data_IF_847494097250
#
_entry.id   IF_847494097250
#
_cell.length_a   1.000
_cell.length_b   1.000
_cell.length_c   1.000
_cell.angle_alpha   90.00
_cell.angle_beta   90.00
_cell.angle_gamma   90.00
#
_symmetry.space_group_name_H-M   'P 1'
#
loop_
_entity.id
_entity.type
_entity.pdbx_description
1 polymer ?
#
# COMPACT_ATOMS: atom_id res chain seq x y z
N UNK A 1 28.64 49.71 41.26
CA UNK A 1 27.69 49.75 40.34
C UNK A 1 28.22 50.43 39.23
N UNK A 2 27.87 49.34 38.48
CA UNK A 2 27.44 49.87 36.89
C UNK A 2 27.83 48.26 35.91
N UNK A 3 26.21 48.35 35.50
CA UNK A 3 25.55 47.43 35.09
C UNK A 3 26.14 46.90 33.75
N UNK A 4 26.12 45.42 33.32
CA UNK A 4 26.35 44.92 32.30
C UNK A 4 25.01 44.30 31.69
N UNK A 5 24.98 44.79 30.33
CA UNK A 5 23.60 44.67 29.91
C UNK A 5 24.05 42.87 28.52
N UNK A 6 23.06 42.28 28.87
CA UNK A 6 23.16 41.26 28.15
C UNK A 6 22.51 41.69 26.88
N UNK A 7 23.18 41.19 25.56
CA UNK A 7 22.46 41.21 24.49
C UNK A 7 21.49 39.83 24.31
N UNK A 8 20.52 40.79 24.55
CA UNK A 8 19.34 39.38 23.82
C UNK A 8 19.84 39.12 22.47
N UNK A 9 19.83 38.11 22.32
CA UNK A 9 19.89 37.28 21.25
C UNK A 9 18.49 36.75 20.56
N UNK A 10 17.70 37.45 20.05
CA UNK A 10 16.83 37.15 19.62
C UNK A 10 16.43 36.03 18.65
N UNK A 11 15.97 34.97 19.08
CA UNK A 11 15.96 33.75 18.65
C UNK A 11 15.09 33.85 17.60
N UNK A 12 14.44 34.13 16.60
CA UNK A 12 13.42 34.33 15.17
C UNK A 12 13.61 32.78 15.16
N UNK A 13 12.59 32.57 15.97
CA UNK A 13 11.88 31.07 15.41
C UNK A 13 11.00 30.96 14.37
N UNK A 14 11.69 30.64 13.03
CA UNK A 14 10.79 30.42 11.94
C UNK A 14 9.96 29.56 12.45
N UNK A 15 8.49 30.54 12.89
CA UNK A 15 7.27 29.62 12.59
C UNK A 15 6.79 29.07 11.04
N UNK A 16 7.11 27.84 11.40
CA UNK A 16 6.58 26.67 10.21
C UNK A 16 5.36 26.77 9.78
N UNK A 17 5.59 27.53 8.57
CA UNK A 17 3.89 27.84 7.79
C UNK A 17 2.92 26.80 8.04
N UNK A 18 1.64 27.47 8.44
CA UNK A 18 0.64 25.94 8.72
C UNK A 18 0.56 25.55 7.17
N UNK A 19 -0.09 24.25 7.17
CA UNK A 19 -0.14 23.85 5.95
C UNK A 19 -1.23 24.29 5.05
N UNK A 20 -1.09 24.51 4.23
CA UNK A 20 -1.96 25.66 3.40
C UNK A 20 -2.78 24.47 2.43
N UNK A 21 -4.32 24.18 2.23
CA UNK A 21 -4.77 23.65 1.63
C UNK A 21 -5.40 23.94 0.31
N UNK A 22 -5.72 23.20 -0.62
CA UNK A 22 -6.19 23.81 -1.61
C UNK A 22 -6.87 22.79 -2.62
N UNK A 23 -7.62 23.17 -3.62
CA UNK A 23 -7.91 21.80 -4.55
C UNK A 23 -7.85 23.01 -6.24
N UNK A 24 -6.49 22.45 -6.89
CA UNK A 24 -6.64 23.15 -8.20
C UNK A 24 -7.58 23.24 -8.97
N UNK A 25 -8.45 23.93 -9.94
CA UNK A 25 -9.10 24.08 -10.80
C UNK A 25 -9.06 22.74 -11.83
N UNK A 26 -9.82 22.03 -11.66
CA UNK A 26 -9.86 20.77 -12.92
C UNK A 26 -9.55 19.52 -12.31
N UNK A 27 -8.27 19.58 -11.33
CA UNK A 27 -7.65 18.96 -10.49
C UNK A 27 -8.73 17.58 -9.76
N UNK A 28 -8.52 16.35 -9.83
CA UNK A 28 -9.11 15.35 -8.81
C UNK A 28 -8.59 14.93 -7.52
N UNK A 29 -8.25 15.78 -7.16
CA UNK A 29 -7.25 15.86 -5.95
C UNK A 29 -6.99 16.94 -4.95
N UNK A 30 -6.43 17.17 -4.05
CA UNK A 30 -6.04 18.08 -2.73
C UNK A 30 -4.67 18.13 -2.99
N UNK A 31 -4.46 19.41 -3.01
CA UNK A 31 -2.85 19.92 -2.56
C UNK A 31 -2.79 20.63 -1.12
N UNK A 32 -1.69 20.15 -0.59
CA UNK A 32 -1.20 20.26 0.92
C UNK A 32 0.32 20.64 0.90
N UNK A 33 0.19 22.30 1.12
CA UNK A 33 1.56 23.14 1.11
C UNK A 33 1.67 23.22 2.11
N UNK A 34 3.35 23.55 2.66
CA UNK A 34 4.57 23.56 3.58
C UNK A 34 4.32 22.27 4.73
N UNK A 35 4.23 21.14 4.14
CA UNK A 35 4.41 19.45 4.87
C UNK A 35 5.60 19.32 3.83
N UNK A 36 7.01 18.89 4.61
CA UNK A 36 8.57 18.64 4.11
C UNK A 36 8.21 16.90 4.31
N UNK A 37 8.05 16.32 3.10
CA UNK A 37 7.41 14.77 2.29
C UNK A 37 8.29 14.05 3.31
N UNK A 38 10.05 14.64 3.81
CA UNK A 38 10.89 13.56 5.04
C UNK A 38 9.91 13.48 6.11
N UNK A 39 9.23 14.18 6.77
CA UNK A 39 8.18 13.77 7.78
C UNK A 39 7.56 12.60 8.04
N UNK A 40 7.01 12.64 6.21
CA UNK A 40 6.02 11.62 6.44
C UNK A 40 6.88 10.30 6.22
N UNK A 41 8.08 10.29 6.14
CA UNK A 41 8.86 9.16 5.54
C UNK A 41 9.75 8.26 6.66
N UNK A 42 9.94 9.20 7.55
CA UNK A 42 10.89 8.80 8.72
C UNK A 42 10.35 8.10 10.24
N UNK A 43 10.90 8.41 11.18
CA UNK A 43 10.05 8.10 12.31
C UNK A 43 9.12 8.07 12.72
N UNK A 44 9.07 9.35 12.63
CA UNK A 44 7.35 10.61 12.58
C UNK A 44 6.62 10.53 11.98
N UNK A 45 6.38 9.94 11.14
CA UNK A 45 5.82 8.80 9.56
C UNK A 45 3.66 9.11 10.18
N UNK A 46 3.42 8.18 11.18
CA UNK A 46 2.53 8.31 11.81
C UNK A 46 1.97 8.99 12.09
N UNK A 47 2.13 9.77 13.54
CA UNK A 47 1.50 10.76 13.65
C UNK A 47 1.30 12.23 12.47
N UNK A 48 2.34 12.09 11.36
CA UNK A 48 2.69 13.05 10.58
C UNK A 48 1.45 13.10 9.35
N UNK A 49 1.17 11.49 9.32
CA UNK A 49 -0.23 11.12 8.24
C UNK A 49 -1.18 11.32 9.28
N UNK A 50 -1.03 10.89 10.32
CA UNK A 50 -2.48 11.36 11.34
C UNK A 50 -2.80 13.13 10.96
N UNK A 51 -1.75 14.00 11.42
CA UNK A 51 -2.23 15.50 11.20
C UNK A 51 -2.46 15.93 9.64
N UNK A 52 -2.33 15.22 9.23
CA UNK A 52 -2.51 15.31 7.32
C UNK A 52 -3.84 15.23 7.28
N UNK A 53 -4.17 13.56 7.72
CA UNK A 53 -6.01 13.40 7.86
C UNK A 53 -6.97 14.38 8.59
N UNK A 54 -6.35 14.91 9.74
CA UNK A 54 -7.31 15.80 10.25
C UNK A 54 -7.33 17.03 9.74
N UNK A 55 -6.06 17.42 8.76
CA UNK A 55 -6.17 19.02 8.50
C UNK A 55 -7.39 18.47 6.77
N UNK A 56 -7.19 17.56 5.98
CA UNK A 56 -8.17 17.03 5.38
C UNK A 56 -9.76 16.91 5.70
N UNK A 57 -9.79 16.31 6.55
CA UNK A 57 -11.47 15.97 7.28
C UNK A 57 -11.90 17.31 7.94
N UNK A 58 -11.11 18.25 8.17
CA UNK A 58 -11.77 19.44 8.58
C UNK A 58 -12.74 20.48 7.69
N UNK A 59 -12.07 20.24 6.22
CA UNK A 59 -12.65 20.63 5.13
C UNK A 59 -13.63 19.66 4.25
N UNK A 60 -13.40 18.47 4.30
CA UNK A 60 -13.87 17.36 3.10
C UNK A 60 -15.13 16.72 3.68
N UNK A 61 -15.86 15.80 3.91
CA UNK A 61 -17.08 15.22 3.78
C UNK A 61 -16.21 13.70 4.33
N UNK A 62 -16.67 13.00 5.26
CA UNK A 62 -15.90 11.17 5.61
C UNK A 62 -16.19 10.41 4.24
N UNK A 63 -16.21 10.48 3.36
CA UNK A 63 -16.60 9.47 1.87
C UNK A 63 -14.91 8.73 1.36
N UNK A 64 -14.28 8.61 1.91
CA UNK A 64 -12.77 8.22 1.32
C UNK A 64 -13.17 6.62 2.01
N UNK A 65 -12.67 5.46 1.50
CA UNK A 65 -12.29 4.12 1.70
C UNK A 65 -10.68 4.01 1.97
N UNK A 66 -10.21 4.81 1.39
CA UNK A 66 -8.95 5.26 1.16
C UNK A 66 -8.05 6.66 1.09
N UNK A 67 -6.72 7.45 1.52
CA UNK A 67 -6.18 8.38 1.26
C UNK A 67 -4.98 8.04 0.81
N UNK A 68 -4.69 8.62 -0.46
CA UNK A 68 -3.82 8.24 -0.76
C UNK A 68 -2.87 9.79 -1.45
N UNK A 69 -1.65 9.39 -0.50
CA UNK A 69 -0.77 10.46 -0.39
C UNK A 69 0.51 10.81 -1.13
N UNK A 70 0.80 11.77 -1.81
CA UNK A 70 2.04 11.28 -2.77
C UNK A 70 2.58 12.73 -1.90
N UNK A 71 4.18 12.97 -2.26
CA UNK A 71 4.79 13.69 -2.44
C UNK A 71 5.60 14.46 -3.71
N UNK A 72 5.11 15.60 -3.61
CA UNK A 72 5.61 16.62 -5.04
C UNK A 72 6.84 16.33 -5.55
N UNK A 73 7.59 15.02 -5.94
CA UNK A 73 9.19 14.97 -6.11
C UNK A 73 9.28 14.36 -7.29
N UNK A 74 10.22 14.81 -8.28
CA UNK A 74 10.61 13.78 -9.41
C UNK A 74 11.77 12.87 -9.22
N UNK A 75 12.49 12.98 -8.63
CA UNK A 75 13.71 12.04 -7.63
C UNK A 75 13.02 11.93 -6.08
N UNK A 76 13.95 10.91 -5.99
CA UNK A 76 13.39 10.09 -4.01
C UNK A 76 14.95 10.24 -3.92
N UNK A 77 15.19 11.25 -2.86
CA UNK A 77 16.46 11.23 -2.45
C UNK A 77 17.09 9.84 -1.83
N UNK A 78 18.09 9.12 -1.93
CA UNK A 78 18.82 8.04 -1.42
C UNK A 78 18.74 7.78 0.11
N UNK A 79 18.43 8.78 0.66
CA UNK A 79 18.40 9.18 1.81
C UNK A 79 16.77 8.60 2.31
N UNK A 80 16.05 8.46 1.44
CA UNK A 80 14.28 8.06 1.76
C UNK A 80 14.41 6.67 2.03
N UNK A 81 13.98 6.20 3.18
CA UNK A 81 13.64 5.17 3.64
C UNK A 81 12.65 3.75 3.41
N UNK A 82 12.20 4.53 2.66
CA UNK A 82 10.44 3.94 1.44
C UNK A 82 10.28 4.63 0.58
N UNK A 83 9.55 3.24 -0.29
CA UNK A 83 9.57 3.13 -1.49
C UNK A 83 7.94 3.50 -1.97
N UNK A 84 7.28 3.31 -0.57
CA UNK A 84 6.15 3.68 -0.75
C UNK A 84 5.86 2.68 1.10
N UNK A 85 4.30 2.88 1.18
CA UNK A 85 4.17 2.31 2.94
C UNK A 85 2.24 2.10 2.84
N UNK A 86 1.77 1.70 3.29
CA UNK A 86 0.31 1.32 4.04
C UNK A 86 0.18 1.58 5.16
N UNK A 87 -1.01 2.59 5.84
CA UNK A 87 -0.88 2.90 7.12
C UNK A 87 -2.44 2.29 7.77
N UNK A 88 -3.02 1.34 8.41
CA UNK A 88 -4.17 0.61 8.25
C UNK A 88 -4.48 1.79 9.72
N UNK A 89 -5.91 2.43 9.29
CA UNK A 89 -6.78 2.93 10.29
C UNK A 89 -7.60 2.98 11.15
N UNK A 90 -8.32 1.71 10.25
CA UNK A 90 -9.32 0.85 10.28
C UNK A 90 -9.41 -0.75 9.91
N UNK A 91 -9.60 -1.80 10.96
CA UNK A 91 -10.11 -3.04 9.77
C UNK A 91 -11.51 -3.59 10.52
N UNK A 92 -12.27 -3.36 9.59
CA UNK A 92 -13.32 -3.98 9.99
C UNK A 92 -13.56 -5.89 9.15
N UNK A 93 -12.70 -5.97 8.46
CA UNK A 93 -12.50 -7.29 7.97
C UNK A 93 -12.61 -8.29 8.82
N UNK A 94 -13.02 -9.64 9.22
CA UNK A 94 -12.51 -10.59 9.52
C UNK A 94 -11.89 -12.11 9.07
N UNK A 95 -11.16 -12.77 9.29
CA UNK A 95 -11.02 -13.73 8.94
C UNK A 95 -9.54 -13.38 8.11
N UNK A 96 -8.73 -12.75 8.10
CA UNK A 96 -7.79 -12.16 7.23
C UNK A 96 -6.47 -12.16 8.18
N UNK A 97 -7.02 -12.54 9.36
CA UNK A 97 -5.33 -12.50 10.34
C UNK A 97 -5.36 -11.03 11.15
N UNK A 98 -5.86 -9.61 10.74
CA UNK A 98 -5.60 -8.74 11.25
C UNK A 98 -7.03 -8.36 12.59
N UNK A 99 -6.65 -8.09 13.99
CA UNK A 99 -8.02 -7.85 14.17
C UNK A 99 -8.47 -6.70 14.05
N UNK A 100 -10.04 -7.02 14.35
CA UNK A 100 -10.79 -5.65 13.96
C UNK A 100 -10.44 -4.22 14.73
N UNK A 101 -10.24 -3.32 14.22
CA UNK A 101 -10.49 -2.16 15.11
C UNK A 101 -10.26 -0.59 14.38
N UNK A 102 -10.62 0.47 15.23
CA UNK A 102 -11.05 1.36 14.18
C UNK A 102 -10.37 3.07 15.43
N UNK A 103 -9.30 3.30 14.68
CA UNK A 103 -8.65 4.24 14.91
C UNK A 103 -8.96 5.65 14.69
N UNK A 104 -10.04 5.93 13.42
CA UNK A 104 -10.45 7.28 12.90
C UNK A 104 -10.78 8.19 13.66
N UNK A 105 -10.71 8.11 15.33
CA UNK A 105 -10.52 9.52 16.30
C UNK A 105 -9.46 10.21 15.91
N UNK A 106 -8.28 9.87 15.80
CA UNK A 106 -6.87 10.02 15.68
C UNK A 106 -6.46 10.69 14.20
N UNK A 107 -7.17 10.38 12.99
CA UNK A 107 -7.37 10.74 11.76
C UNK A 107 -8.47 11.88 11.51
N UNK A 108 -8.60 12.54 11.99
CA UNK A 108 -9.79 13.68 12.07
C UNK A 108 -11.14 13.32 12.60
N UNK A 109 -12.03 12.22 13.36
CA UNK A 109 -12.69 11.45 13.72
C UNK A 109 -13.59 11.04 12.73
N UNK A 110 -12.51 10.57 11.38
CA UNK A 110 -13.03 9.72 10.26
C UNK A 110 -14.15 8.32 10.72
N UNK A 111 -15.03 7.86 10.05
CA UNK A 111 -15.59 6.24 10.68
C UNK A 111 -15.24 5.60 9.46
N UNK A 112 -14.93 5.57 8.53
CA UNK A 112 -15.10 5.36 6.98
C UNK A 112 -13.56 4.78 6.70
N UNK A 113 -12.53 5.62 6.77
CA UNK A 113 -11.12 5.50 6.10
C UNK A 113 -10.67 4.23 6.98
N UNK A 114 -10.15 3.26 6.05
CA UNK A 114 -9.65 1.62 5.62
C UNK A 114 -8.25 2.12 6.61
N UNK A 115 -7.40 2.82 5.59
CA UNK A 115 -6.03 3.02 5.57
C UNK A 115 -5.64 4.25 4.72
N UNK A 116 -4.15 4.70 4.77
CA UNK A 116 -4.01 5.88 4.23
C UNK A 116 -2.61 5.00 3.59
N UNK A 117 -2.42 5.45 2.14
CA UNK A 117 -1.12 4.83 1.10
C UNK A 117 -0.09 6.16 1.00
N UNK A 118 1.30 6.25 1.40
CA UNK A 118 2.74 7.18 0.96
C UNK A 118 3.27 6.88 -0.33
N UNK A 119 3.23 8.13 -1.18
CA UNK A 119 4.68 7.35 -1.67
C UNK A 119 5.47 8.85 -2.03
N UNK A 120 6.40 8.81 -2.36
CA UNK A 120 7.90 9.54 -2.51
C UNK A 120 7.91 10.12 -3.37
N UNK A 121 7.12 10.07 -4.14
CA UNK A 121 7.43 11.03 -5.84
C UNK A 121 6.05 10.67 -6.46
N UNK A 122 5.98 11.49 -7.46
CA UNK A 122 4.39 11.15 -8.55
C UNK A 122 5.47 10.97 -9.83
N UNK A 123 6.35 10.63 -10.01
CA UNK A 123 6.50 10.54 -11.69
C UNK A 123 8.15 9.52 -11.20
N UNK A 124 8.93 8.39 -11.93
CA UNK A 124 7.61 7.59 -12.63
C UNK A 124 6.70 6.75 -12.50
N UNK A 125 5.29 7.37 -12.56
CA UNK A 125 4.38 6.30 -11.92
C UNK A 125 4.53 4.80 -12.40
N UNK A 126 5.01 3.91 -13.08
CA UNK A 126 5.49 2.87 -13.56
C UNK A 126 6.51 2.45 -12.24
N UNK A 127 7.01 3.41 -11.68
CA UNK A 127 7.93 2.84 -10.37
C UNK A 127 7.18 3.24 -9.26
N UNK A 128 6.03 3.20 -8.78
CA UNK A 128 5.53 3.89 -7.93
C UNK A 128 4.69 2.39 -7.75
N UNK A 129 4.92 1.42 -6.41
CA UNK A 129 4.94 0.69 -5.86
C UNK A 129 3.09 -0.03 -5.44
N UNK A 130 2.09 0.93 -6.29
CA UNK A 130 0.84 1.16 -5.89
C UNK A 130 -0.60 0.06 -5.19
N UNK A 131 -0.16 -1.18 -6.23
CA UNK A 131 -0.71 -2.24 -5.80
C UNK A 131 -0.31 -3.09 -4.74
N UNK A 132 1.13 -3.36 -4.76
CA UNK A 132 1.68 -3.87 -3.43
C UNK A 132 1.47 -3.17 -2.38
N UNK A 133 1.63 -1.97 -2.25
CA UNK A 133 1.31 -1.15 -0.72
C UNK A 133 -0.55 -1.35 -0.52
N UNK A 134 -1.21 -0.88 -1.42
CA UNK A 134 -2.81 -1.71 -1.57
C UNK A 134 -3.19 -3.07 -0.68
N UNK A 135 -2.02 -3.85 -0.97
CA UNK A 135 -2.49 -5.21 -0.59
C UNK A 135 -2.19 -5.40 0.74
N UNK A 136 -1.43 -4.47 1.40
CA UNK A 136 -1.32 -4.18 3.02
C UNK A 136 -2.30 -4.39 3.22
N UNK A 137 -3.42 -3.65 2.96
CA UNK A 137 -4.49 -3.34 3.65
C UNK A 137 -5.25 -4.91 4.14
N UNK A 138 -5.02 -5.71 3.24
CA UNK A 138 -5.60 -7.16 3.27
C UNK A 138 -4.43 -8.53 3.66
N UNK A 139 -3.00 -7.52 3.71
CA UNK A 139 -1.89 -8.80 3.70
C UNK A 139 -1.85 -9.80 4.81
N UNK A 140 -0.85 -10.96 4.55
CA UNK A 140 -0.59 -12.26 5.01
C UNK A 140 -0.23 -11.43 6.65
N UNK A 141 -1.54 -11.39 7.31
CA UNK A 141 -1.26 -11.64 8.69
C UNK A 141 -1.62 -13.01 9.16
N UNK A 142 -2.38 -13.90 8.24
CA UNK A 142 -2.57 -15.48 8.59
C UNK A 142 -1.03 -16.51 8.85
N UNK A 143 -0.26 -16.64 7.24
CA UNK A 143 0.21 -17.76 7.58
C UNK A 143 1.17 -17.07 8.04
N UNK A 144 2.29 -18.29 8.73
CA UNK A 144 3.85 -18.45 9.09
C UNK A 144 4.56 -17.77 7.83
N UNK A 145 5.33 -16.68 7.86
CA UNK A 145 5.98 -15.84 6.92
C UNK A 145 7.17 -15.68 7.15
N UNK A 146 8.26 -15.63 6.64
CA UNK A 146 9.67 -14.73 6.81
C UNK A 146 9.30 -13.48 7.16
N UNK A 147 8.60 -12.90 6.82
CA UNK A 147 8.46 -11.59 5.89
C UNK A 147 7.56 -11.18 6.79
N UNK A 148 6.79 -10.50 8.02
CA UNK A 148 5.75 -9.90 8.33
C UNK A 148 4.48 -9.27 7.14
N UNK A 149 3.59 -9.53 7.08
CA UNK A 149 2.94 -8.54 5.91
C UNK A 149 2.96 -9.63 4.59
N UNK A 150 3.77 -10.28 4.35
CA UNK A 150 4.06 -11.30 3.13
C UNK A 150 4.31 -12.51 3.09
N UNK A 151 4.36 -12.88 1.82
CA UNK A 151 3.91 -14.59 1.66
C UNK A 151 5.15 -15.61 1.92
N UNK A 152 6.44 -14.46 1.99
CA UNK A 152 7.97 -15.21 2.33
C UNK A 152 8.05 -16.87 0.69
N UNK A 153 8.33 -17.44 1.89
CA UNK A 153 8.23 -18.41 0.90
C UNK A 153 7.22 -19.49 0.87
N UNK A 154 6.11 -18.93 0.26
CA UNK A 154 4.81 -19.17 0.10
C UNK A 154 4.31 -19.21 -1.45
N UNK A 155 3.68 -20.13 -2.15
CA UNK A 155 3.23 -19.99 -3.28
C UNK A 155 1.83 -19.33 -3.15
N UNK A 156 1.26 -18.84 -1.93
CA UNK A 156 -0.02 -18.28 -2.01
C UNK A 156 -0.12 -16.86 -2.76
N UNK A 157 0.83 -15.97 -2.47
CA UNK A 157 1.72 -14.50 -3.04
C UNK A 157 2.10 -14.54 -3.97
N UNK A 158 1.68 -13.15 -4.37
CA UNK A 158 2.35 -12.53 -5.93
C UNK A 158 3.15 -10.98 -5.93
N UNK A 159 1.95 -9.86 -5.37
CA UNK A 159 2.06 -9.28 -5.26
C UNK A 159 3.37 -8.68 -3.81
N UNK A 160 2.65 -9.30 -2.84
CA UNK A 160 3.33 -9.41 -1.34
C UNK A 160 4.64 -10.55 -1.44
N UNK A 161 5.21 -10.62 -2.37
CA UNK A 161 5.94 -11.60 -2.21
C UNK A 161 5.53 -13.03 -2.46
N UNK A 162 6.70 -14.36 -2.19
CA UNK A 162 6.33 -15.62 -2.99
C UNK A 162 6.41 -15.93 -4.01
N UNK A 163 6.28 -17.13 -4.11
CA UNK A 163 6.74 -17.87 -5.65
C UNK A 163 5.79 -18.51 -6.34
N UNK A 164 5.84 -18.66 -7.82
CA UNK A 164 4.51 -19.48 -8.24
C UNK A 164 4.65 -20.95 -7.79
N UNK A 165 3.87 -21.21 -7.63
CA UNK A 165 3.34 -23.10 -7.46
C UNK A 165 3.71 -23.81 -8.08
N UNK A 166 3.46 -23.59 -9.31
CA UNK A 166 3.53 -24.42 -10.76
C UNK A 166 5.07 -24.28 -11.18
N UNK A 167 6.07 -23.33 -10.39
CA UNK A 167 7.38 -23.81 -10.52
C UNK A 167 8.31 -24.48 -9.67
N UNK A 168 7.97 -24.89 -8.84
CA UNK A 168 8.12 -25.11 -7.40
C UNK A 168 8.57 -26.83 -7.73
N UNK A 169 10.20 -27.01 -7.30
CA UNK A 169 10.35 -27.99 -7.22
C UNK A 169 11.63 -28.73 -6.69
N UNK A 170 11.31 -30.11 -5.73
CA UNK A 170 12.36 -30.53 -4.84
C UNK A 170 13.93 -31.04 -6.02
N UNK A 171 14.70 -30.49 -5.16
CA UNK A 171 16.24 -30.65 -6.07
C UNK A 171 16.90 -31.60 -4.68
N UNK A 172 16.58 -31.38 -3.48
CA UNK A 172 17.29 -32.39 -2.75
C UNK A 172 16.83 -32.67 -1.67
N UNK A 173 17.08 -33.70 -0.28
CA UNK A 173 16.37 -33.79 0.59
C UNK A 173 15.77 -32.49 1.46
N UNK A 174 16.29 -31.56 1.58
CA UNK A 174 15.74 -30.20 2.18
C UNK A 174 15.94 -28.69 1.14
N UNK A 175 16.05 -29.25 -0.09
CA UNK A 175 16.09 -28.22 -1.29
C UNK A 175 15.27 -28.52 -2.26
N UNK A 176 14.99 -27.03 -2.48
CA UNK A 176 13.80 -26.70 -3.54
C UNK A 176 14.17 -25.53 -4.31
N UNK A 177 13.37 -25.18 -5.54
CA UNK A 177 14.03 -24.39 -6.23
C UNK A 177 12.32 -23.81 -6.83
N UNK A 178 11.90 -22.63 -7.03
CA UNK A 178 11.15 -21.97 -7.32
C UNK A 178 11.27 -20.95 -7.87
N UNK A 179 10.01 -20.14 -8.99
CA UNK A 179 10.21 -18.72 -9.74
C UNK A 179 9.10 -18.36 -9.63
N UNK A 180 9.17 -16.69 -9.57
CA UNK A 180 8.17 -15.90 -9.94
C UNK A 180 7.17 -16.23 -10.90
N UNK A 181 5.79 -15.55 -11.19
CA UNK A 181 4.88 -15.38 -12.68
C UNK A 181 5.66 -15.08 -13.75
N UNK A 182 6.97 -14.22 -13.73
CA UNK A 182 7.14 -14.29 -14.73
C UNK A 182 8.62 -14.99 -14.77
N UNK A 183 8.63 -16.02 -14.54
CA UNK A 183 9.67 -16.73 -14.25
C UNK A 183 11.13 -16.37 -13.94
N UNK A 184 11.28 -15.39 -13.45
CA UNK A 184 12.47 -14.50 -12.33
C UNK A 184 12.34 -15.52 -11.24
N UNK A 185 13.61 -15.42 -10.15
CA UNK A 185 13.78 -15.27 -9.10
C UNK A 185 12.52 -14.48 -8.49
N UNK A 186 12.02 -15.09 -7.23
CA UNK A 186 10.79 -14.06 -6.30
C UNK A 186 11.68 -13.81 -5.20
N UNK A 187 10.68 -12.99 -4.83
CA UNK A 187 10.58 -12.39 -3.57
C UNK A 187 9.90 -12.91 -2.68
N UNK A 188 10.62 -13.03 -1.47
CA UNK A 188 10.12 -13.30 -0.15
C UNK A 188 9.24 -12.16 0.49
N UNK A 189 9.12 -10.56 0.23
CA UNK A 189 8.35 -9.53 0.61
C UNK A 189 7.39 -9.19 -1.10
N UNK A 190 8.47 -9.15 -2.00
CA UNK A 190 7.52 -8.50 -3.47
C UNK A 190 8.24 -8.87 -4.70
N UNK A 191 7.84 -9.42 -5.78
CA UNK A 191 7.49 -9.42 -7.41
C UNK A 191 7.77 -8.82 -8.05
N UNK A 192 8.61 -6.97 -7.37
CA UNK A 192 8.33 -6.25 -8.34
C UNK A 192 7.38 -5.41 -8.42
N UNK A 193 6.91 -4.62 -7.84
CA UNK A 193 5.71 -3.77 -7.24
C UNK A 193 4.88 -3.76 -8.27
N UNK A 194 4.26 -3.72 -9.19
CA UNK A 194 3.18 -3.88 -9.75
C UNK A 194 3.48 -4.72 -11.05
N UNK A 195 4.54 -5.29 -11.40
CA UNK A 195 4.95 -5.89 -12.38
C UNK A 195 4.26 -7.43 -12.15
N UNK A 196 3.25 -8.18 -11.96
CA UNK A 196 2.64 -9.28 -11.29
C UNK A 196 1.14 -8.79 -10.94
N UNK A 197 0.10 -9.91 -11.45
CA UNK A 197 -1.05 -9.81 -10.92
C UNK A 197 -1.20 -10.33 -9.75
N UNK A 198 -2.65 -9.98 -8.70
CA UNK A 198 -2.92 -10.58 -7.97
C UNK A 198 -3.12 -12.08 -7.80
N UNK A 199 -2.45 -13.07 -6.64
CA UNK A 199 -3.15 -14.11 -6.22
C UNK A 199 -4.13 -14.51 -5.73
N UNK A 200 -4.63 -15.48 -6.33
CA UNK A 200 -6.16 -16.13 -6.17
C UNK A 200 -5.92 -15.83 -4.61
N UNK A 201 -5.25 -15.56 -3.41
CA UNK A 201 -5.41 -16.12 -2.63
C UNK A 201 -5.14 -14.28 -1.86
N UNK A 202 -4.68 -13.89 -2.44
CA UNK A 202 -4.54 -12.44 -2.59
C UNK A 202 -5.92 -11.68 -2.16
N UNK A 203 -6.71 -12.04 -3.82
CA UNK A 203 -7.65 -11.55 -4.07
C UNK A 203 -8.89 -12.08 -3.13
N UNK A 204 -8.69 -13.19 -2.73
CA UNK A 204 -9.72 -13.85 -1.49
C UNK A 204 -9.58 -12.96 -0.02
N UNK A 205 -8.51 -12.39 -0.03
CA UNK A 205 -8.28 -11.65 1.26
C UNK A 205 -8.51 -10.08 0.93
N UNK A 206 -8.74 -9.43 -0.23
CA UNK A 206 -9.69 -8.47 -0.69
C UNK A 206 -10.49 -8.74 -0.64
N UNK A 207 -11.68 -9.85 -0.92
CA UNK A 207 -12.66 -10.16 -1.19
C UNK A 207 -13.37 -9.82 -2.53
N UNK A 208 -12.79 -9.88 -3.36
CA UNK A 208 -13.04 -9.97 -5.04
C UNK A 208 -12.64 -11.60 -5.54
N UNK A 209 -12.61 -12.29 -4.65
CA UNK A 209 -12.07 -14.03 -4.96
C UNK A 209 -13.38 -14.56 -4.03
N UNK A 210 -14.23 -15.87 -4.83
CA UNK A 210 -15.00 -16.45 -4.12
C UNK A 210 -13.63 -17.77 -2.96
N UNK A 211 -14.04 -17.61 -1.75
CA UNK A 211 -13.07 -19.21 -1.27
C UNK A 211 -13.15 -20.15 -2.43
N UNK A 212 -13.88 -20.90 -2.84
CA UNK A 212 -13.88 -21.80 -3.86
C UNK A 212 -13.43 -22.28 -5.24
N UNK A 213 -12.52 -20.68 -5.48
CA UNK A 213 -12.11 -20.08 -6.72
C UNK A 213 -10.58 -20.40 -6.10
N UNK A 214 -10.11 -20.33 -4.93
CA UNK A 214 -8.79 -20.08 -4.25
C UNK A 214 -8.24 -21.34 -4.63
N UNK A 215 -7.15 -21.66 -5.28
CA UNK A 215 -6.51 -23.11 -5.61
C UNK A 215 -5.49 -23.02 -4.44
N UNK A 216 -5.09 -24.42 -4.22
CA UNK A 216 -4.07 -25.09 -3.27
C UNK A 216 -3.16 -24.30 -3.65
N UNK A 217 -2.36 -24.28 -2.35
CA UNK A 217 -0.85 -23.84 -2.64
C UNK A 217 0.03 -24.52 -1.19
N UNK A 218 1.68 -24.27 -1.94
CA UNK A 218 2.81 -25.02 -0.64
C UNK A 218 3.11 -23.72 -0.18
N UNK A 219 3.54 -23.81 1.19
CA UNK A 219 4.21 -22.92 2.18
C UNK A 219 5.57 -23.71 2.15
N UNK A 220 6.45 -22.96 2.63
CA UNK A 220 7.62 -23.45 3.64
C UNK A 220 7.66 -23.21 4.52
N UNK A 221 7.79 -24.07 5.82
CA UNK A 221 8.19 -24.11 6.86
C UNK A 221 9.73 -23.43 7.30
N UNK A 222 9.95 -22.84 8.04
CA UNK A 222 11.62 -22.17 8.37
C UNK A 222 12.41 -22.46 7.06
N UNK A 223 11.55 -21.40 5.83
CA UNK A 223 12.41 -21.32 4.64
C UNK A 223 13.70 -20.26 5.11
N UNK A 224 14.56 -20.53 4.00
CA UNK A 224 15.46 -19.72 4.02
C UNK A 224 16.60 -19.69 2.83
N UNK A 225 17.04 -18.76 2.28
CA UNK A 225 17.58 -18.67 0.80
C UNK A 225 18.71 -19.49 0.77
N UNK A 226 19.01 -20.32 0.01
CA UNK A 226 20.56 -20.76 -0.27
C UNK A 226 20.83 -20.49 -1.71
N UNK A 227 20.41 -20.33 -2.60
CA UNK A 227 20.79 -19.26 -3.63
C UNK A 227 19.36 -18.39 -4.16
N UNK A 228 19.39 -17.00 -3.95
CA UNK A 228 18.49 -16.12 -4.21
C UNK A 228 17.70 -15.67 -5.79
N UNK A 229 19.43 -15.34 -6.63
CA UNK A 229 18.99 -15.41 -7.25
C UNK A 229 19.05 -16.63 -8.53
N UNK A 230 19.22 -17.62 -8.00
CA UNK A 230 18.50 -19.03 -8.36
C UNK A 230 16.98 -19.79 -8.37
N UNK A 231 16.72 -18.92 -7.16
CA UNK A 231 15.67 -19.29 -7.15
C UNK A 231 15.00 -20.84 -5.82
N UNK A 232 16.32 -20.84 -5.31
CA UNK A 232 16.98 -21.87 -4.55
C UNK A 232 16.81 -21.65 -3.04
N UNK A 233 16.12 -22.53 -2.12
CA UNK A 233 16.12 -22.24 -0.70
C UNK A 233 15.37 -23.87 -0.20
N UNK A 234 16.26 -23.70 1.18
CA UNK A 234 16.11 -24.71 1.76
C UNK A 234 14.65 -24.74 2.68
N UNK A 235 14.24 -25.50 3.26
CA UNK A 235 12.76 -25.47 4.04
C UNK A 235 12.69 -26.84 4.83
N UNK A 236 12.29 -27.23 5.80
CA UNK A 236 12.23 -28.50 6.63
C UNK A 236 11.84 -29.43 6.03
N UNK A 237 10.03 -28.74 5.67
CA UNK A 237 9.07 -29.60 4.88
C UNK A 237 8.55 -28.54 4.02
N UNK A 238 7.68 -28.59 3.26
CA UNK A 238 6.18 -28.09 2.45
C UNK A 238 5.22 -28.16 3.12
N UNK A 239 4.21 -27.56 3.44
CA UNK A 239 2.76 -27.66 4.07
C UNK A 239 2.46 -27.34 2.84
N UNK A 240 1.15 -28.33 2.30
CA UNK A 240 0.21 -28.12 1.80
C UNK A 240 -1.02 -27.38 2.22
N UNK A 241 -1.54 -26.19 1.48
CA UNK A 241 -2.52 -25.48 1.87
C UNK A 241 -4.06 -25.40 1.19
N UNK A 242 -4.87 -25.46 1.68
CA UNK A 242 -6.20 -25.46 0.62
C UNK A 242 -7.28 -24.11 1.70
N UNK A 243 -8.14 -23.64 0.95
CA UNK A 243 -8.62 -22.35 1.93
C UNK A 243 -9.52 -23.00 2.70
N UNK A 244 -10.06 -24.13 2.91
CA UNK A 244 -10.79 -25.00 3.96
C UNK A 244 -10.02 -25.05 5.06
N UNK A 245 -8.52 -25.51 5.23
CA UNK A 245 -7.56 -25.49 6.24
C UNK A 245 -7.47 -24.05 6.47
N UNK A 246 -7.34 -22.92 6.19
CA UNK A 246 -7.14 -22.02 6.47
C UNK A 246 -8.40 -21.03 7.33
N UNK A 247 -9.60 -21.62 6.69
CA UNK A 247 -10.90 -21.05 7.41
C UNK A 247 -10.87 -21.89 8.54
N UNK A 248 -10.55 -23.17 8.35
CA UNK A 248 -11.12 -24.09 9.47
C UNK A 248 -9.68 -23.18 10.69
N UNK A 249 -9.03 -23.23 10.72
CA UNK A 249 -8.20 -22.45 11.64
C UNK A 249 -8.17 -21.12 11.98
N UNK A 250 -8.50 -20.17 10.91
CA UNK A 250 -9.04 -18.41 11.46
C UNK A 250 -10.15 -17.91 11.28
N UNK A 251 -11.34 -18.60 10.53
CA UNK A 251 -12.56 -18.35 10.37
C UNK A 251 -12.79 -18.06 8.46
N UNK A 252 -13.68 -18.02 8.28
CA UNK A 252 -13.98 -17.49 7.16
C UNK A 252 -13.71 -15.86 6.99
N UNK A 253 -13.78 -15.35 5.56
CA UNK A 253 -13.80 -14.00 5.75
C UNK A 253 -14.77 -13.11 5.65
N UNK A 254 -14.97 -12.27 6.57
CA UNK A 254 -16.26 -11.67 7.00
C UNK A 254 -15.93 -9.76 6.33
N UNK A 255 -16.74 -9.32 6.04
CA UNK A 255 -18.14 -9.80 4.77
C UNK A 255 -17.19 -10.65 3.86
N UNK A 256 -18.41 -11.76 3.44
CA UNK A 256 -17.52 -12.73 2.63
C UNK A 256 -17.39 -11.51 1.19
N UNK A 257 -17.23 -13.14 -0.18
CA UNK A 257 -17.22 -12.17 -1.32
C UNK A 257 -18.51 -11.73 -1.65
N UNK A 258 -19.52 -12.01 -1.13
CA UNK A 258 -21.07 -11.62 -1.95
C UNK A 258 -21.14 -9.91 -1.50
N UNK A 259 -20.65 -9.96 -0.49
CA UNK A 259 -20.73 -8.67 0.25
C UNK A 259 -19.78 -7.71 0.68
N UNK A 260 -18.18 -8.28 0.09
CA UNK A 260 -17.55 -7.25 -0.15
C UNK A 260 -17.25 -5.97 -1.04
N UNK A 261 -17.13 -4.82 -0.85
CA UNK A 261 -16.58 -3.81 -1.79
C UNK A 261 -15.80 -4.87 -3.00
N UNK A 262 -16.28 -4.22 -3.98
CA UNK A 262 -15.68 -4.51 -5.71
C UNK A 262 -15.34 -3.17 -6.00
N UNK A 263 -15.30 -1.98 -5.51
CA UNK A 263 -15.32 -0.17 -6.16
C UNK A 263 -14.98 0.06 -4.54
N UNK A 264 -13.39 0.80 -4.72
CA UNK A 264 -12.99 1.17 -3.61
C UNK A 264 -12.88 2.74 -3.87
N UNK A 265 -13.07 3.74 -2.82
CA UNK A 265 -13.00 4.93 -2.79
C UNK A 265 -11.52 5.65 -2.59
N UNK A 266 -11.33 6.37 -3.46
CA UNK A 266 -9.80 7.01 -2.96
C UNK A 266 -10.45 8.61 -3.05
N UNK A 267 -9.09 9.15 -2.11
CA UNK A 267 -9.40 10.59 -1.84
C UNK A 267 -8.21 10.95 -2.22
N UNK A 268 -7.05 11.78 -2.85
CA UNK A 268 -5.66 11.73 -3.78
C UNK A 268 -5.58 13.64 -3.16
N UNK A 269 -4.27 12.88 -2.45
CA UNK A 269 -3.34 14.27 -1.78
C UNK A 269 -2.09 14.42 -1.99
N UNK A 270 -1.62 15.81 -2.72
CA UNK A 270 -0.06 16.04 -3.20
C UNK A 270 0.32 16.42 -2.23
N UNK A 271 1.13 16.46 -1.62
CA UNK A 271 2.64 17.03 -0.59
C UNK A 271 3.29 17.86 -1.02
N UNK A 272 3.58 19.17 -0.89
CA UNK A 272 4.35 19.97 -1.78
C UNK A 272 4.84 21.06 -0.93
N UNK A 273 6.43 21.36 -0.32
CA UNK A 273 7.16 21.89 0.22
C UNK A 273 6.86 23.54 -0.36
N UNK A 274 6.95 23.89 -1.48
CA UNK A 274 6.12 24.60 -2.64
C UNK A 274 5.13 24.60 -3.37
N UNK A 275 4.57 25.79 -3.88
CA UNK A 275 3.32 25.67 -5.31
C UNK A 275 3.51 24.79 -5.99
N UNK A 276 2.80 23.85 -6.14
CA UNK A 276 3.33 23.48 -7.53
C UNK A 276 3.12 23.62 -8.92
N UNK A 277 3.72 23.41 -9.87
CA UNK A 277 3.51 24.23 -11.40
C UNK A 277 2.61 22.87 -11.98
N UNK A 278 2.49 24.06 -13.17
CA UNK A 278 1.22 22.96 -14.12
C UNK A 278 1.81 22.18 -13.97
N UNK A 279 2.98 21.80 -14.05
CA UNK A 279 3.28 20.15 -15.25
C UNK A 279 3.44 19.46 -14.20
N UNK A 280 4.15 19.37 -13.07
CA UNK A 280 3.69 18.79 -11.73
C UNK A 280 2.49 18.58 -11.57
N UNK A 281 1.52 19.51 -11.35
CA UNK A 281 0.17 19.11 -11.17
C UNK A 281 -0.62 18.20 -12.58
N UNK A 282 0.02 18.53 -13.63
CA UNK A 282 -0.35 17.39 -15.06
C UNK A 282 0.21 16.13 -14.82
N UNK A 283 1.30 15.90 -14.61
CA UNK A 283 1.92 14.62 -13.78
C UNK A 283 1.22 13.88 -12.82
N UNK A 284 1.22 14.33 -12.05
CA UNK A 284 0.24 14.27 -10.97
C UNK A 284 -1.28 13.51 -10.91
N UNK A 285 -1.97 14.21 -12.16
CA UNK A 285 -3.49 13.59 -13.00
C UNK A 285 -3.02 13.22 -13.79
N UNK A 286 -2.00 12.35 -14.48
CA UNK A 286 -1.68 11.28 -15.10
C UNK A 286 -1.62 10.02 -14.42
N UNK A 287 -0.54 10.38 -13.33
CA UNK A 287 -0.51 9.09 -12.38
C UNK A 287 -1.64 8.47 -11.53
N UNK A 288 -2.33 9.54 -11.40
CA UNK A 288 -3.76 9.47 -11.09
C UNK A 288 -4.61 8.36 -12.11
N UNK A 289 -4.59 8.94 -12.96
CA UNK A 289 -5.22 8.15 -14.51
C UNK A 289 -5.14 7.12 -14.70
N UNK A 290 -3.61 6.16 -14.44
CA UNK A 290 -3.15 5.36 -14.55
C UNK A 290 -3.72 4.49 -13.45
N UNK A 291 -3.20 5.01 -12.21
CA UNK A 291 -3.47 3.84 -11.20
C UNK A 291 -4.94 3.92 -10.94
N UNK A 292 -6.13 4.83 -11.40
CA UNK A 292 -7.23 4.29 -11.36
C UNK A 292 -7.76 3.75 -13.06
N UNK A 293 -7.30 3.46 -13.98
CA UNK A 293 -7.40 2.82 -15.31
C UNK A 293 -7.99 1.64 -14.90
N UNK A 294 -8.74 0.90 -15.72
CA UNK A 294 -10.02 0.02 -15.98
C UNK A 294 -9.67 -0.22 -17.89
N UNK A 295 -10.03 -1.95 -17.82
CA UNK A 295 -8.86 -2.50 -18.84
C UNK A 295 -7.91 -3.19 -19.11
N UNK A 296 -7.24 -3.75 -19.97
CA UNK A 296 -5.87 -4.02 -19.91
C UNK A 296 -5.47 -3.07 -20.82
N UNK A 297 -3.94 -2.32 -20.74
CA UNK A 297 -3.72 -1.13 -20.89
C UNK A 297 -2.33 -1.45 -21.94
N UNK A 298 -1.96 -2.90 -21.98
CA UNK A 298 -0.76 -3.36 -22.45
C UNK A 298 0.43 -3.81 -21.97
N UNK A 299 0.44 -2.32 -21.09
CA UNK A 299 1.73 -2.22 -19.85
C UNK A 299 1.83 -3.50 -18.97
N UNK A 300 3.43 -3.66 -18.99
CA UNK A 300 4.04 -4.52 -18.02
C UNK A 300 3.79 -3.78 -16.49
N UNK A 301 3.55 -2.94 -16.14
CA UNK A 301 3.09 -2.63 -14.84
C UNK A 301 1.47 -2.60 -14.67
N UNK A 302 0.98 -3.34 -14.07
CA UNK A 302 -0.25 -2.77 -13.36
C UNK A 302 -1.03 -2.08 -13.31
N UNK A 303 -2.32 -1.68 -13.71
CA UNK A 303 -2.78 -0.99 -12.69
C UNK A 303 -3.53 -1.54 -11.93
N UNK A 304 -4.62 -1.21 -11.02
CA UNK A 304 -5.37 -2.04 -9.78
C UNK A 304 -6.24 -3.02 -10.62
N UNK A 305 -6.92 -2.11 -11.45
CA UNK A 305 -7.93 -3.19 -12.15
C UNK A 305 -7.32 -4.28 -13.09
N UNK A 306 -6.41 -4.11 -13.77
CA UNK A 306 -5.76 -5.31 -14.06
C UNK A 306 -5.29 -6.36 -13.33
N UNK A 307 -4.65 -5.40 -12.27
CA UNK A 307 -3.89 -6.89 -11.15
C UNK A 307 -4.76 -7.53 -10.34
N UNK A 308 -5.89 -7.00 -10.37
CA UNK A 308 -7.49 -8.27 -10.24
C UNK A 308 -8.28 -8.30 -10.80
N UNK A 309 -7.45 -8.75 -12.11
CA UNK A 309 -8.49 -9.60 -13.47
C UNK A 309 -9.43 -8.90 -13.75
N UNK A 310 -9.97 -7.59 -13.95
CA UNK A 310 -11.13 -6.65 -13.41
C UNK A 310 -12.03 -6.96 -12.33
N UNK A 311 -11.92 -7.88 -11.29
CA UNK A 311 -12.64 -7.69 -10.47
C UNK A 311 -12.90 -6.46 -9.28
N UNK A 312 -11.68 -5.93 -8.99
CA UNK A 312 -11.72 -4.97 -8.56
C UNK A 312 -12.04 -3.27 -9.08
N UNK A 313 -12.05 -2.08 -8.57
CA UNK A 313 -11.79 -0.75 -9.36
C UNK A 313 -11.61 -0.19 -8.16
N UNK A 314 -10.70 0.78 -8.67
CA UNK A 314 -10.70 2.56 -7.68
C UNK A 314 -11.78 3.46 -8.65
N UNK A 315 -12.03 4.38 -7.49
CA UNK A 315 -12.71 5.15 -7.95
C UNK A 315 -12.17 6.56 -6.95
N UNK A 316 -11.60 7.77 -7.77
CA UNK A 316 -11.05 8.57 -7.71
C UNK A 316 -12.14 9.59 -7.40
N UNK A 317 -12.13 10.08 -6.07
CA UNK A 317 -13.30 11.23 -5.76
C UNK A 317 -12.86 12.41 -5.77
N UNK A 318 -13.90 13.20 -6.31
CA UNK A 318 -14.04 14.48 -6.41
C UNK A 318 -14.16 15.46 -5.40
N UNK A 319 -13.14 16.06 -4.71
CA UNK A 319 -12.49 17.19 -3.73
C UNK A 319 -13.30 18.25 -3.51
N UNK A 320 -14.02 18.29 -4.34
CA UNK A 320 -14.91 19.91 -4.81
C UNK A 320 -16.08 18.91 -4.64
N UNK A 321 -16.59 18.38 -4.60
CA UNK A 321 -18.29 17.58 -4.10
C UNK A 321 -18.39 17.39 -2.94
N UNK A 322 -17.29 17.03 -2.47
CA UNK A 322 -16.60 16.98 -0.64
C UNK A 322 -16.30 17.91 -0.08
N UNK A 323 -16.13 19.28 -0.62
CA UNK A 323 -15.69 19.87 1.01
C UNK A 323 -17.28 20.41 1.21
N UNK A 324 -17.10 20.87 2.27
CA UNK A 324 -18.03 21.25 3.10
C UNK A 324 -18.47 22.98 3.11
#
# INVERSE_FOLDING_TARGET
MNQVFPLAVALLGTALAQPTLSVPAGAPFIVIRGVTPSELEGPRRTPAMQKLAQVVYREFRDEADFMVVFANRRSVPESTPVKGYYLRVKNDVKGIGVPTFNAGKNFGGTRRLQGLLYFPNTFPFWKIPFIHEFAHGWGNDLLPTAEPGHFGFCGAGSQLGGFDSRTLRKIGPELYQARNLRGASFGTAANGGNSVPYSDFELYLMGLLPAQAVKPFQCAYAGAWVNRSAGIFQANRMHSLNIQAVQSKYGPRQPDFAHSPKTFRLLAVLVSSAPPTRQELSTFSLTLQHLTGTGDDGDSNYTFNEATRGLGRLHLLDPRTLRR
#
